data_IF_637357750914
#
_entry.id   IF_637357750914
#
_cell.length_a   1.000
_cell.length_b   1.000
_cell.length_c   1.000
_cell.angle_alpha   90.00
_cell.angle_beta   90.00
_cell.angle_gamma   90.00
#
_symmetry.space_group_name_H-M   'P 1'
#
loop_
_entity.id
_entity.type
_entity.pdbx_description
1 polymer ?
#
# COMPACT_ATOMS: atom_id res chain seq x y z
N UNK A 1 -10.80 6.45 -27.50
CA UNK A 1 -11.52 6.12 -26.21
C UNK A 1 -10.61 4.74 -25.43
N UNK A 2 -9.69 4.01 -26.11
CA UNK A 2 -8.92 2.99 -25.82
C UNK A 2 -7.30 3.98 -24.87
N UNK A 3 -7.19 4.96 -25.84
CA UNK A 3 -6.11 5.49 -24.52
C UNK A 3 -6.42 5.84 -23.31
N UNK A 4 -7.34 6.56 -23.00
CA UNK A 4 -8.08 6.84 -21.59
C UNK A 4 -7.85 5.77 -20.71
N UNK A 5 -8.50 4.71 -20.27
CA UNK A 5 -7.93 3.85 -19.54
C UNK A 5 -6.73 3.39 -19.23
N UNK A 6 -5.73 2.90 -20.22
CA UNK A 6 -4.32 2.56 -19.44
C UNK A 6 -3.64 4.25 -18.75
N UNK A 7 -4.10 5.34 -19.16
CA UNK A 7 -3.53 6.38 -18.45
C UNK A 7 -3.88 6.19 -17.09
N UNK A 8 -4.90 6.13 -16.81
CA UNK A 8 -5.44 5.62 -14.82
C UNK A 8 -4.38 4.88 -14.33
N UNK A 9 -4.96 3.51 -15.20
CA UNK A 9 -3.60 2.33 -14.21
C UNK A 9 -2.16 3.09 -14.38
N UNK A 10 -1.58 3.56 -15.08
CA UNK A 10 -0.17 3.81 -15.03
C UNK A 10 0.05 4.74 -13.68
N UNK A 11 -0.65 5.66 -13.37
CA UNK A 11 -0.79 7.14 -13.03
C UNK A 11 -1.45 6.31 -11.05
N UNK A 12 -2.00 5.34 -11.14
CA UNK A 12 -1.96 4.77 -9.46
C UNK A 12 -1.01 4.30 -8.98
N UNK A 13 0.37 3.86 -9.79
CA UNK A 13 1.23 3.16 -9.16
C UNK A 13 2.69 3.80 -9.61
N UNK A 14 2.71 5.01 -10.24
CA UNK A 14 4.24 5.52 -10.02
C UNK A 14 4.32 6.86 -8.73
N UNK A 15 3.19 6.99 -8.02
CA UNK A 15 3.01 7.85 -7.21
C UNK A 15 3.37 7.95 -5.86
N UNK A 16 4.29 7.11 -5.10
CA UNK A 16 4.77 7.51 -4.02
C UNK A 16 5.24 8.69 -3.70
N UNK A 17 5.49 9.42 -4.46
CA UNK A 17 5.77 10.66 -4.41
C UNK A 17 5.17 12.04 -5.01
N UNK A 18 3.59 12.10 -4.55
CA UNK A 18 2.33 13.07 -5.20
C UNK A 18 2.79 13.99 -4.00
N UNK A 19 3.03 15.06 -3.75
CA UNK A 19 2.84 16.79 -3.28
C UNK A 19 1.43 16.67 -3.64
N UNK A 20 0.72 16.14 -2.47
CA UNK A 20 -0.60 16.59 -2.18
C UNK A 20 -1.14 18.24 -2.22
N UNK A 21 -1.52 18.49 -3.43
CA UNK A 21 -2.17 19.62 -3.63
C UNK A 21 -3.08 20.03 -1.86
N UNK A 22 -2.05 20.80 -1.19
CA UNK A 22 -2.78 21.08 0.17
C UNK A 22 -3.98 21.44 -0.73
N UNK A 23 -5.32 21.22 -0.47
CA UNK A 23 -6.35 21.99 -0.10
C UNK A 23 -6.05 23.20 0.95
N UNK A 24 -5.45 24.16 0.99
CA UNK A 24 -5.18 24.90 2.27
C UNK A 24 -6.90 25.22 2.75
N UNK A 25 -7.11 24.92 3.84
CA UNK A 25 -8.39 25.39 4.48
C UNK A 25 -8.06 26.61 4.79
N UNK A 26 -8.22 27.29 4.21
CA UNK A 26 -8.42 28.91 4.57
C UNK A 26 -9.25 29.29 5.88
N UNK A 27 -8.86 29.28 7.13
CA UNK A 27 -9.14 30.03 8.22
C UNK A 27 -9.30 31.33 8.18
N UNK A 28 -10.49 31.29 7.87
CA UNK A 28 -10.98 33.30 7.81
C UNK A 28 -10.48 34.11 9.10
N UNK A 29 -9.53 34.92 9.15
CA UNK A 29 -9.19 35.74 10.16
C UNK A 29 -9.97 37.37 9.68
N UNK A 30 -10.76 37.58 10.63
CA UNK A 30 -11.39 38.52 9.91
C UNK A 30 -10.85 40.13 9.74
N UNK A 31 -10.54 40.50 8.44
CA UNK A 31 -9.86 41.58 7.85
C UNK A 31 -10.00 42.32 6.79
N UNK A 32 -11.15 43.11 6.15
CA UNK A 32 -12.21 43.36 5.10
C UNK A 32 -10.86 43.14 3.94
N UNK A 33 -11.17 42.27 3.17
CA UNK A 33 -10.51 42.37 1.69
C UNK A 33 -11.43 41.44 0.65
N UNK A 34 -12.42 41.68 -0.15
CA UNK A 34 -12.79 41.17 -0.49
C UNK A 34 -12.48 39.93 -1.40
N UNK A 35 -12.41 38.87 -1.01
CA UNK A 35 -11.79 38.14 -1.87
C UNK A 35 -12.80 36.94 -2.75
N UNK A 36 -12.60 36.80 -4.15
CA UNK A 36 -13.50 36.09 -4.87
C UNK A 36 -13.04 34.72 -4.57
N UNK A 37 -14.13 34.24 -3.57
CA UNK A 37 -13.91 32.33 -3.88
C UNK A 37 -14.03 32.20 -5.13
N UNK A 38 -12.80 31.58 -5.98
CA UNK A 38 -12.79 30.48 -6.89
C UNK A 38 -13.53 29.00 -6.20
N UNK A 39 -14.58 28.73 -6.52
CA UNK A 39 -15.37 27.77 -6.34
C UNK A 39 -14.66 26.49 -7.84
N UNK A 40 -13.61 25.64 -7.10
CA UNK A 40 -13.44 24.84 -8.25
C UNK A 40 -14.54 23.64 -8.59
N UNK A 41 -15.19 24.07 -9.67
CA UNK A 41 -16.28 23.33 -9.94
C UNK A 41 -15.35 22.14 -10.88
N UNK A 42 -15.98 20.83 -10.84
CA UNK A 42 -15.30 19.60 -11.73
C UNK A 42 -16.07 19.65 -12.82
N UNK A 43 -15.64 18.74 -14.05
CA UNK A 43 -16.44 18.31 -15.18
C UNK A 43 -17.52 17.44 -14.75
N UNK A 44 -17.16 16.66 -13.94
CA UNK A 44 -18.04 15.44 -13.42
C UNK A 44 -17.00 14.85 -12.39
N UNK A 45 -18.22 14.28 -11.02
CA UNK A 45 -17.21 13.58 -9.90
C UNK A 45 -18.40 12.16 -10.21
N UNK A 46 -17.06 11.16 -10.48
CA UNK A 46 -17.11 9.80 -10.78
C UNK A 46 -16.45 8.82 -9.18
N UNK A 47 -17.86 7.81 -9.49
CA UNK A 47 -17.34 7.01 -7.65
C UNK A 47 -17.23 6.04 -8.28
N UNK A 48 -15.99 5.13 -8.09
CA UNK A 48 -15.44 4.10 -8.42
C UNK A 48 -14.52 2.86 -7.42
N UNK A 49 -14.80 1.86 -7.94
CA UNK A 49 -13.98 0.50 -7.51
C UNK A 49 -13.21 -0.03 -8.28
N UNK A 50 -11.82 -1.09 -7.91
CA UNK A 50 -11.39 -1.31 -9.13
C UNK A 50 -11.94 -3.23 -9.54
N UNK A 51 -12.13 -3.36 -10.76
CA UNK A 51 -12.29 -4.79 -10.84
C UNK A 51 -11.29 -4.83 -11.84
N UNK A 52 -10.55 -6.02 -11.72
CA UNK A 52 -9.31 -6.66 -12.86
C UNK A 52 -8.55 -5.15 -13.40
N UNK A 53 -8.18 -4.51 -12.26
CA UNK A 53 -7.45 -3.41 -12.99
C UNK A 53 -8.22 -2.10 -13.38
N UNK A 54 -8.85 -2.22 -14.05
CA UNK A 54 -10.26 -1.10 -14.19
C UNK A 54 -11.32 -0.23 -13.36
N UNK A 55 -11.16 0.62 -13.16
CA UNK A 55 -12.65 1.14 -12.84
C UNK A 55 -13.77 1.04 -13.13
N UNK A 56 -14.38 0.80 -12.12
CA UNK A 56 -15.87 0.37 -12.19
C UNK A 56 -16.69 1.51 -11.53
N UNK A 57 -17.79 1.79 -12.51
CA UNK A 57 -18.41 2.78 -11.38
C UNK A 57 -19.34 2.38 -10.46
N UNK A 58 -19.46 2.26 -9.13
CA UNK A 58 -20.28 2.21 -8.15
C UNK A 58 -21.41 2.93 -7.66
N UNK A 59 -21.93 3.96 -8.49
CA UNK A 59 -22.50 5.00 -7.84
C UNK A 59 -22.34 5.89 -9.57
N UNK A 60 -23.93 6.23 -9.72
CA UNK A 60 -23.43 7.52 -10.16
C UNK A 60 -23.39 8.23 -11.05
N UNK A 61 -22.32 8.94 -11.42
CA UNK A 61 -21.90 10.01 -11.56
C UNK A 61 -22.69 11.02 -11.43
N UNK A 62 -21.87 12.33 -10.74
CA UNK A 62 -22.23 13.77 -10.87
C UNK A 62 -22.00 14.60 -11.61
N UNK A 63 -22.87 15.18 -12.17
CA UNK A 63 -22.24 16.56 -13.32
C UNK A 63 -22.92 17.81 -12.95
N UNK A 64 -22.86 18.89 -13.52
CA UNK A 64 -23.43 20.16 -13.96
C UNK A 64 -23.02 20.85 -12.49
N UNK A 65 -23.92 21.87 -11.76
CA UNK A 65 -24.18 22.72 -10.54
C UNK A 65 -22.99 21.83 -9.74
N UNK A 66 -23.64 20.45 -9.38
CA UNK A 66 -23.28 19.74 -8.33
C UNK A 66 -22.25 19.19 -8.11
N UNK A 67 -21.17 19.28 -9.27
CA UNK A 67 -20.21 19.33 -9.42
C UNK A 67 -18.99 20.07 -8.33
N UNK A 68 -19.53 20.98 -7.37
CA UNK A 68 -18.79 21.73 -6.59
C UNK A 68 -18.42 21.22 -5.33
N UNK A 69 -19.91 20.34 -4.82
CA UNK A 69 -19.61 19.54 -3.47
C UNK A 69 -18.40 18.17 -3.42
N UNK A 70 -17.85 17.89 -3.31
CA UNK A 70 -16.37 17.27 -2.60
C UNK A 70 -16.47 16.39 -2.14
N UNK A 71 -17.27 15.99 -1.49
CA UNK A 71 -17.54 15.46 -0.29
C UNK A 71 -17.95 13.57 -0.89
N UNK A 72 -17.25 12.43 -0.32
CA UNK A 72 -17.34 11.26 -0.30
C UNK A 72 -18.38 10.82 0.49
N UNK A 73 -19.12 10.61 -0.22
CA UNK A 73 -20.60 9.78 0.44
C UNK A 73 -20.49 8.23 0.60
N UNK A 74 -21.51 8.01 1.80
CA UNK A 74 -20.81 6.68 1.89
C UNK A 74 -21.73 5.59 0.77
N UNK A 75 -20.93 4.57 0.52
CA UNK A 75 -21.58 3.57 -0.30
C UNK A 75 -21.92 2.12 0.75
N UNK A 76 -22.77 1.42 -0.14
CA UNK A 76 -23.22 0.36 1.07
C UNK A 76 -22.46 -1.25 0.53
N UNK A 77 -21.41 -1.37 1.15
CA UNK A 77 -20.67 -2.59 0.95
C UNK A 77 -19.12 -1.69 0.27
N UNK A 78 -19.05 -0.86 0.66
CA UNK A 78 -17.91 -0.05 -0.21
C UNK A 78 -16.94 0.72 1.61
N UNK A 79 -15.74 0.87 1.26
CA UNK A 79 -15.29 2.00 1.93
C UNK A 79 -14.63 2.40 1.25
N UNK A 80 -14.71 4.09 1.70
CA UNK A 80 -13.63 5.35 0.94
C UNK A 80 -12.49 5.29 1.37
N UNK A 81 -11.23 5.21 0.24
CA UNK A 81 -10.30 4.83 0.20
C UNK A 81 -9.17 6.13 -0.19
N UNK A 82 -9.66 7.00 -1.06
CA UNK A 82 -9.15 8.33 -1.52
C UNK A 82 -9.92 8.92 -2.82
N UNK A 83 -9.47 9.71 -3.24
CA UNK A 83 -9.84 10.92 -4.34
C UNK A 83 -8.86 11.45 -4.93
N UNK A 84 -9.20 11.71 -6.23
CA UNK A 84 -7.53 12.10 -7.19
C UNK A 84 -8.59 13.02 -8.34
N UNK A 85 -8.20 13.52 -9.03
CA UNK A 85 -8.88 14.67 -9.65
C UNK A 85 -7.61 14.17 -11.07
N UNK A 86 -8.32 14.07 -12.21
CA UNK A 86 -7.67 13.74 -13.57
C UNK A 86 -8.89 14.48 -14.84
N UNK A 87 -8.05 15.05 -15.71
CA UNK A 87 -8.89 15.75 -17.04
C UNK A 87 -9.95 17.24 -16.12
N UNK A 88 -9.81 17.47 -15.05
CA UNK A 88 -11.13 18.01 -14.67
C UNK A 88 -12.08 17.33 -13.95
N UNK A 89 -12.42 16.18 -13.98
CA UNK A 89 -13.16 15.04 -13.43
C UNK A 89 -12.32 14.87 -11.68
N UNK A 90 -13.15 14.78 -10.60
CA UNK A 90 -12.69 13.79 -9.61
C UNK A 90 -13.82 12.44 -9.69
N UNK A 91 -12.21 12.05 -8.76
CA UNK A 91 -12.43 10.22 -9.15
C UNK A 91 -12.35 10.26 -7.17
N UNK A 92 -13.09 9.77 -6.82
CA UNK A 92 -14.06 8.91 -5.34
C UNK A 92 -13.94 7.12 -5.46
N UNK A 93 -12.70 7.08 -4.65
CA UNK A 93 -12.53 5.45 -5.27
C UNK A 93 -12.72 4.61 -3.90
N UNK A 94 -12.95 3.68 -3.93
CA UNK A 94 -13.81 3.13 -2.75
C UNK A 94 -12.98 1.24 -2.72
N UNK A 95 -12.67 0.96 -1.89
CA UNK A 95 -12.64 -0.83 -1.73
C UNK A 95 -13.84 -1.50 -1.25
N UNK A 96 -14.22 -2.76 -1.89
CA UNK A 96 -15.17 -3.26 -1.29
C UNK A 96 -14.97 -4.00 0.11
N UNK A 97 -15.69 -4.08 1.02
CA UNK A 97 -15.71 -4.22 2.26
C UNK A 97 -16.29 -5.77 2.19
N UNK A 98 -15.32 -6.73 3.11
CA UNK A 98 -15.43 -8.04 2.73
C UNK A 98 -16.29 -8.62 3.70
N UNK A 99 -17.71 -8.67 3.73
CA UNK A 99 -18.77 -9.22 4.49
C UNK A 99 -18.10 -11.22 3.70
N UNK A 100 -17.64 -11.29 4.76
CA UNK A 100 -17.57 -12.96 4.85
C UNK A 100 -18.61 -12.82 5.51
N UNK A 101 -19.82 -13.37 4.72
CA UNK A 101 -21.31 -13.80 5.22
C UNK A 101 -21.26 -15.57 4.69
N UNK A 102 -20.40 -16.36 5.66
CA UNK A 102 -20.85 -17.77 5.42
C UNK A 102 -22.10 -18.13 4.54
N UNK A 103 -21.97 -18.95 3.75
CA UNK A 103 -22.46 -20.48 2.62
C UNK A 103 -21.84 -20.64 1.45
N UNK A 104 -21.79 -21.75 1.36
CA UNK A 104 -21.65 -23.05 0.37
C UNK A 104 -20.54 -23.06 -0.83
N UNK A 105 -19.63 -24.06 0.23
CA UNK A 105 -18.97 -24.88 -0.80
C UNK A 105 -18.74 -25.38 -1.98
N UNK A 106 -17.63 -24.08 -2.48
CA UNK A 106 -17.39 -25.24 -4.28
C UNK A 106 -15.81 -25.47 -3.75
N UNK A 107 -15.25 -26.20 -3.62
CA UNK A 107 -13.43 -26.58 -4.22
C UNK A 107 -13.11 -25.95 -5.25
N UNK A 108 -11.97 -24.79 -4.97
CA UNK A 108 -11.15 -24.70 -6.09
C UNK A 108 -10.11 -24.76 -5.72
N UNK A 109 -9.43 -25.80 -5.90
CA UNK A 109 -7.85 -26.30 -5.68
C UNK A 109 -6.69 -25.52 -6.70
N UNK A 110 -6.40 -24.71 -5.28
CA UNK A 110 -5.01 -24.03 -5.84
C UNK A 110 -3.79 -24.96 -6.17
N UNK A 111 -2.76 -24.86 -7.75
CA UNK A 111 -2.32 -25.78 -7.63
C UNK A 111 -0.58 -25.35 -7.92
N UNK A 112 -0.61 -24.56 -6.34
CA UNK A 112 0.76 -24.30 -6.16
C UNK A 112 1.37 -24.37 -4.28
N UNK A 113 0.45 -25.11 -3.89
CA UNK A 113 0.82 -25.49 -2.63
C UNK A 113 2.05 -27.29 -2.49
N UNK A 114 3.16 -27.04 -2.20
CA UNK A 114 3.79 -27.98 -2.34
C UNK A 114 3.67 -27.76 -0.77
N UNK A 115 3.18 -29.35 -0.30
CA UNK A 115 3.45 -29.68 0.86
C UNK A 115 4.77 -29.77 1.67
N UNK A 116 5.09 -29.17 2.72
CA UNK A 116 6.46 -30.24 3.44
C UNK A 116 5.86 -30.29 5.04
N UNK A 117 5.04 -31.78 4.82
CA UNK A 117 4.33 -32.41 6.16
C UNK A 117 5.98 -33.14 7.05
N UNK A 118 6.59 -33.55 7.49
CA UNK A 118 7.39 -34.13 8.32
C UNK A 118 6.70 -33.93 9.72
N UNK A 119 6.30 -34.59 10.02
CA UNK A 119 5.40 -35.48 11.59
C UNK A 119 7.24 -35.48 12.41
N UNK A 120 6.60 -35.32 13.75
CA UNK A 120 7.22 -36.06 15.18
C UNK A 120 6.55 -35.38 15.76
N UNK A 121 5.56 -36.10 16.60
CA UNK A 121 4.96 -36.94 17.70
C UNK A 121 4.85 -36.66 19.21
N UNK A 122 3.92 -37.15 19.43
CA UNK A 122 3.21 -37.86 20.89
C UNK A 122 4.03 -37.14 22.06
N UNK A 123 3.12 -36.33 23.45
CA UNK A 123 2.59 -37.14 24.10
C UNK A 123 1.88 -35.93 24.86
N UNK A 124 0.48 -36.91 25.45
CA UNK A 124 -0.28 -36.86 25.93
C UNK A 124 0.30 -36.65 27.72
N UNK A 125 -0.20 -35.53 28.34
CA UNK A 125 -1.06 -35.93 30.10
C UNK A 125 -1.67 -34.80 30.75
N UNK A 126 -2.25 -35.32 30.67
CA UNK A 126 -3.67 -35.15 31.87
C UNK A 126 -3.01 -34.44 33.19
N UNK A 127 -3.46 -33.33 34.21
CA UNK A 127 -4.64 -33.79 35.32
C UNK A 127 -4.82 -32.34 36.18
N UNK A 128 -5.87 -32.03 35.86
CA UNK A 128 -6.89 -32.22 37.44
C UNK A 128 -6.33 -31.81 38.63
N UNK A 129 -7.65 -30.89 38.57
CA UNK A 129 -7.95 -30.49 40.38
C UNK A 129 -8.34 -29.51 40.93
N UNK A 130 -8.86 -28.91 40.54
CA UNK A 130 -10.09 -28.80 41.98
C UNK A 130 -9.96 -27.68 42.96
N UNK A 131 -10.57 -26.34 42.80
CA UNK A 131 -11.63 -25.99 43.70
C UNK A 131 -11.27 -25.05 44.93
N UNK A 132 -12.40 -24.42 44.94
CA UNK A 132 -12.80 -24.05 46.22
C UNK A 132 -12.83 -23.02 47.18
N UNK A 133 -13.37 -22.03 47.03
CA UNK A 133 -13.80 -21.06 48.25
C UNK A 133 -13.24 -20.39 49.03
N UNK A 134 -13.63 -19.03 49.32
CA UNK A 134 -15.03 -18.63 49.96
C UNK A 134 -15.11 -17.63 50.61
N UNK A 135 -15.81 -16.66 50.47
CA UNK A 135 -16.93 -16.11 51.69
C UNK A 135 -16.28 -14.91 52.37
N UNK A 136 -17.28 -13.91 51.82
CA UNK A 136 -17.93 -13.08 52.64
C UNK A 136 -17.97 -12.55 54.20
N UNK A 137 -18.47 -11.02 53.64
CA UNK A 137 -19.04 -10.25 54.38
C UNK A 137 -18.88 -9.75 55.70
N UNK A 138 -19.10 -8.36 55.95
CA UNK A 138 -19.86 -7.38 57.18
C UNK A 138 -18.86 -6.76 58.00
N UNK A 139 -19.00 -5.38 57.52
CA UNK A 139 -20.04 -4.62 58.26
C UNK A 139 -20.07 -4.51 59.39
N UNK A 140 -19.71 -3.07 60.29
CA UNK A 140 -20.39 -2.24 60.91
C UNK A 140 -19.64 -0.80 61.78
N UNK A 141 -20.37 0.29 61.46
CA UNK A 141 -20.60 0.81 62.24
C UNK A 141 -20.17 1.13 63.57
N UNK A 142 -19.44 2.14 64.61
CA UNK A 142 -19.47 2.47 65.40
C UNK A 142 -19.31 4.17 65.67
N UNK A 143 -19.83 4.67 65.91
CA UNK A 143 -19.33 6.16 66.80
C UNK A 143 -19.21 6.24 67.92
N UNK A 144 -18.23 6.83 68.37
CA UNK A 144 -18.33 7.73 69.34
C UNK A 144 -17.02 9.03 69.52
N UNK A 145 -17.62 10.23 70.06
CA UNK A 145 -16.92 11.45 70.35
C UNK A 145 -16.01 10.85 72.12
N UNK A 146 -14.78 11.36 72.19
CA UNK A 146 -14.34 12.49 73.09
C UNK A 146 -12.72 12.79 73.15
N UNK A 147 -12.61 14.07 73.09
CA UNK A 147 -12.09 14.65 73.87
C UNK A 147 -10.29 14.28 74.53
N UNK A 148 -9.14 15.25 74.03
CA UNK A 148 -8.28 16.43 74.92
C UNK A 148 -7.28 15.94 75.14
N UNK A 149 -6.13 16.66 74.54
CA UNK A 149 -5.67 17.03 75.08
C UNK A 149 -3.73 16.83 74.34
N UNK A 150 -3.58 17.77 73.29
CA UNK A 150 -2.38 18.43 73.40
C UNK A 150 -1.19 17.95 73.30
N UNK A 151 -0.14 17.78 72.32
CA UNK A 151 0.55 17.97 71.31
C UNK A 151 0.42 18.76 70.10
N UNK A 152 0.82 19.53 70.00
CA UNK A 152 1.18 20.49 68.47
C UNK A 152 2.39 19.81 68.11
N UNK A 153 2.49 18.73 67.39
CA UNK A 153 3.79 18.35 66.63
C UNK A 153 2.97 18.84 65.34
N UNK A 154 3.70 20.21 64.87
CA UNK A 154 3.49 20.64 63.46
C UNK A 154 4.10 19.50 62.31
N UNK A 155 3.81 18.40 62.21
CA UNK A 155 3.94 18.00 61.13
C UNK A 155 3.56 18.54 60.07
N UNK A 156 4.43 19.99 59.33
CA UNK A 156 4.06 20.55 58.49
C UNK A 156 5.19 20.02 57.38
N UNK A 157 4.33 18.97 56.59
CA UNK A 157 5.08 18.18 55.69
C UNK A 157 5.22 19.62 54.61
N UNK A 158 6.46 19.68 54.81
CA UNK A 158 6.83 21.12 53.77
C UNK A 158 6.30 20.77 52.31
N UNK A 159 5.05 21.17 52.18
CA UNK A 159 5.38 20.95 50.32
C UNK A 159 6.12 21.64 49.77
N UNK A 160 7.02 21.39 49.19
CA UNK A 160 7.84 22.17 48.28
C UNK A 160 6.67 23.27 47.28
N UNK A 161 6.89 24.17 46.77
CA UNK A 161 6.28 24.81 45.70
C UNK A 161 7.16 25.63 44.69
N UNK A 162 6.81 25.86 43.57
CA UNK A 162 7.23 26.27 42.34
C UNK A 162 7.17 27.58 42.41
N UNK A 163 8.02 28.16 42.17
CA UNK A 163 8.44 29.75 42.46
C UNK A 163 9.47 30.11 41.00
N UNK A 164 8.73 31.41 40.43
CA UNK A 164 9.42 32.15 39.44
C UNK A 164 10.18 33.39 39.75
N UNK A 165 11.49 33.02 39.48
CA UNK A 165 12.15 34.78 39.77
C UNK A 165 13.26 34.72 38.52
N UNK A 166 13.26 36.17 38.40
CA UNK A 166 14.21 36.41 37.19
C UNK A 166 13.52 35.61 35.80
N UNK A 167 12.57 35.29 35.60
CA UNK A 167 11.90 34.42 34.58
C UNK A 167 12.28 33.01 34.13
N UNK A 168 13.42 32.42 35.63
CA UNK A 168 13.57 31.51 36.02
C UNK A 168 12.72 30.71 36.59
N UNK A 169 12.18 29.30 36.55
CA UNK A 169 11.70 28.41 37.26
C UNK A 169 12.50 27.78 38.82
N UNK A 170 11.91 27.88 39.77
CA UNK A 170 12.81 26.80 40.89
C UNK A 170 11.99 26.21 41.70
N UNK A 171 11.98 25.29 42.14
CA UNK A 171 11.29 24.35 43.26
C UNK A 171 12.05 24.62 44.51
N UNK A 172 11.22 25.40 45.49
CA UNK A 172 11.67 25.36 46.85
C UNK A 172 10.98 24.42 47.94
N UNK A 173 11.83 23.47 48.42
CA UNK A 173 11.57 22.94 49.67
C UNK A 173 12.37 23.11 50.97
N UNK A 174 11.80 23.20 51.96
CA UNK A 174 12.45 23.44 52.94
C UNK A 174 13.31 24.78 53.45
N UNK A 175 12.61 25.94 51.84
CA UNK A 175 13.15 27.24 52.44
C UNK A 175 14.58 27.19 51.54
N UNK A 176 15.00 25.80 50.61
CA UNK A 176 15.95 26.09 49.64
C UNK A 176 15.70 25.41 48.31
N UNK A 177 16.38 26.17 47.37
CA UNK A 177 16.35 25.85 46.05
C UNK A 177 16.96 24.22 45.89
N UNK A 178 15.94 23.13 45.09
CA UNK A 178 16.66 22.39 44.70
C UNK A 178 17.41 22.33 43.89
N UNK A 179 18.14 21.02 43.35
CA UNK A 179 18.99 20.94 41.88
C UNK A 179 19.05 19.41 41.44
N UNK A 180 19.34 19.27 40.79
CA UNK A 180 19.21 17.82 40.66
C UNK A 180 18.41 17.26 39.91
N UNK A 181 17.84 15.84 39.74
CA UNK A 181 16.46 15.16 39.18
C UNK A 181 15.90 15.45 40.53
N UNK A 182 14.74 15.39 40.28
CA UNK A 182 13.55 15.86 41.21
C UNK A 182 12.32 14.91 40.91
N UNK A 183 11.82 14.49 41.52
CA UNK A 183 10.02 13.68 41.33
C UNK A 183 9.34 14.57 42.29
N UNK A 184 8.40 14.90 41.48
CA UNK A 184 7.68 15.98 42.06
C UNK A 184 6.01 15.67 41.66
N UNK A 185 4.71 15.05 41.94
CA UNK A 185 3.79 14.85 42.34
C UNK A 185 3.81 14.13 40.69
N UNK A 186 4.79 12.99 41.10
CA UNK A 186 4.58 11.79 39.92
C UNK A 186 5.54 12.25 38.49
N UNK A 187 5.53 13.32 38.54
CA UNK A 187 6.44 14.32 37.56
C UNK A 187 7.51 14.73 37.82
N UNK A 188 8.42 13.72 36.84
CA UNK A 188 10.48 13.97 36.68
C UNK A 188 10.88 15.76 36.10
N UNK A 189 11.71 15.88 37.16
CA UNK A 189 12.24 17.79 36.97
C UNK A 189 13.49 17.10 37.08
N UNK A 190 14.44 18.56 36.40
CA UNK A 190 15.62 18.38 36.74
C UNK A 190 15.74 19.94 36.80
N UNK A 191 16.48 20.40 37.52
CA UNK A 191 16.73 21.80 38.32
C UNK A 191 18.60 21.87 38.02
N UNK A 192 18.90 22.64 37.59
CA UNK A 192 20.77 23.16 36.70
C UNK A 192 21.27 23.39 38.68
N UNK A 193 22.80 23.54 38.81
CA UNK A 193 23.15 24.03 39.85
C UNK A 193 22.79 25.07 40.40
N UNK A 194 22.08 26.29 39.85
CA UNK A 194 21.64 27.16 40.53
C UNK A 194 20.44 27.23 40.99
N UNK A 195 19.68 25.94 40.91
CA UNK A 195 18.06 26.08 41.22
C UNK A 195 17.53 26.16 40.05
N UNK A 196 17.66 26.22 38.64
CA UNK A 196 16.92 27.05 37.67
C UNK A 196 16.33 25.53 36.89
N UNK A 197 14.60 25.62 36.71
CA UNK A 197 14.51 24.34 35.90
C UNK A 197 14.95 24.03 34.34
N UNK A 198 15.27 22.73 34.11
CA UNK A 198 15.87 22.45 32.90
C UNK A 198 14.68 22.78 32.10
N UNK A 199 14.74 23.07 30.90
CA UNK A 199 13.70 22.82 29.61
C UNK A 199 14.56 22.21 28.09
N UNK A 200 14.12 21.48 27.82
CA UNK A 200 14.62 21.11 26.30
C UNK A 200 15.70 19.48 26.40
N UNK A 201 16.71 20.13 25.75
CA UNK A 201 17.88 18.69 25.56
C UNK A 201 18.82 19.13 27.09
N UNK A 202 18.84 17.97 27.97
CA UNK A 202 19.58 17.79 28.89
C UNK A 202 20.71 16.41 28.25
N UNK A 203 22.11 17.36 29.15
CA UNK A 203 23.31 15.85 28.91
C UNK A 203 23.78 15.62 29.76
N UNK A 204 23.57 14.99 30.61
CA UNK A 204 24.64 14.63 32.07
C UNK A 204 25.05 13.11 31.42
N UNK A 205 26.57 13.52 31.31
CA UNK A 205 27.62 12.23 30.73
C UNK A 205 27.33 11.90 29.73
N UNK A 206 27.15 10.51 29.49
CA UNK A 206 26.77 9.93 28.28
C UNK A 206 25.39 9.69 27.65
N UNK A 207 24.69 10.32 28.87
CA UNK A 207 23.02 10.06 28.50
C UNK A 207 22.82 11.35 28.39
N UNK A 208 21.39 11.22 27.79
CA UNK A 208 20.31 12.21 26.96
C UNK A 208 18.69 12.35 27.73
N UNK A 209 18.66 13.64 28.16
CA UNK A 209 17.03 13.25 28.51
C UNK A 209 16.22 14.61 28.06
N UNK A 210 15.32 14.54 27.67
CA UNK A 210 14.28 15.58 27.24
C UNK A 210 13.32 15.95 28.35
N UNK A 211 13.26 17.43 28.45
CA UNK A 211 12.78 18.08 29.03
C UNK A 211 11.45 18.94 28.36
N UNK A 212 10.07 18.78 28.59
CA UNK A 212 9.59 19.40 27.88
C UNK A 212 9.74 20.99 28.23
N UNK A 213 9.45 21.62 26.78
CA UNK A 213 9.57 23.02 26.99
C UNK A 213 8.87 24.04 27.43
N UNK A 214 7.25 23.27 27.52
CA UNK A 214 6.37 24.44 28.24
C UNK A 214 6.96 24.29 29.80
N UNK A 215 7.02 23.07 30.43
CA UNK A 215 6.43 22.35 32.06
C UNK A 215 7.55 22.03 32.31
N UNK A 216 9.01 21.65 31.56
CA UNK A 216 10.06 21.37 32.18
C UNK A 216 9.75 19.66 32.52
N UNK A 217 8.74 19.14 32.46
CA UNK A 217 8.63 17.44 32.63
C UNK A 217 9.05 16.61 32.05
N UNK A 218 10.16 15.83 32.18
CA UNK A 218 10.58 14.79 31.59
C UNK A 218 9.93 13.94 30.85
N UNK A 219 10.59 13.45 29.17
CA UNK A 219 9.36 13.15 28.12
C UNK A 219 10.24 11.53 28.22
N UNK A 220 9.46 10.75 27.61
CA UNK A 220 9.97 9.77 27.40
C UNK A 220 8.57 9.10 26.07
N UNK A 221 9.34 8.44 25.27
CA UNK A 221 9.02 7.78 23.47
C UNK A 221 9.52 9.09 22.38
N UNK A 222 9.17 8.77 21.60
CA UNK A 222 9.40 9.84 20.58
C UNK A 222 8.67 11.29 20.84
N UNK A 223 10.05 11.85 20.49
CA UNK A 223 9.67 13.15 21.08
C UNK A 223 10.55 14.37 19.67
N UNK A 224 9.70 14.75 19.15
CA UNK A 224 10.40 16.08 17.89
C UNK A 224 10.80 17.35 18.73
N UNK A 225 12.05 17.23 18.48
CA UNK A 225 13.30 18.42 18.79
C UNK A 225 13.42 18.86 17.27
N UNK A 226 13.30 20.03 17.06
CA UNK A 226 13.27 20.96 15.72
C UNK A 226 12.97 20.08 14.45
N UNK A 227 14.05 19.97 13.87
CA UNK A 227 13.36 18.86 12.34
C UNK A 227 13.31 17.08 12.60
N UNK A 228 13.89 16.83 13.55
CA UNK A 228 14.73 15.69 14.25
C UNK A 228 13.43 14.66 15.46
N UNK A 229 13.14 13.34 14.92
CA UNK A 229 12.24 12.75 16.10
C UNK A 229 13.73 11.93 16.78
N UNK A 230 13.62 12.19 18.23
CA UNK A 230 14.16 11.46 18.97
C UNK A 230 13.32 10.57 19.92
N UNK A 231 13.97 9.34 20.30
CA UNK A 231 13.54 8.53 20.90
C UNK A 231 14.17 8.22 22.58
N UNK A 232 13.43 9.38 23.51
CA UNK A 232 13.96 8.88 24.94
C UNK A 232 13.84 7.94 25.87
N UNK A 233 14.65 7.28 26.25
CA UNK A 233 14.22 5.71 27.42
C UNK A 233 14.24 6.71 28.42
N UNK A 234 14.23 5.75 29.65
CA UNK A 234 13.81 6.16 31.01
C UNK A 234 15.62 6.18 31.97
N UNK A 235 15.88 5.83 31.43
CA UNK A 235 17.47 5.67 31.71
C UNK A 235 18.71 6.67 31.21
N UNK A 236 17.98 7.31 29.82
CA UNK A 236 18.55 8.40 29.59
C UNK A 236 19.87 8.12 28.27
N UNK A 237 19.41 6.35 27.69
CA UNK A 237 20.33 5.83 26.71
C UNK A 237 19.80 6.27 25.80
N UNK A 238 20.73 6.50 24.40
CA UNK A 238 20.81 6.64 23.46
C UNK A 238 20.92 5.31 22.76
N UNK A 239 18.98 4.95 21.98
CA UNK A 239 19.36 3.61 21.51
C UNK A 239 20.04 4.37 19.91
N UNK A 240 20.37 2.90 19.52
CA UNK A 240 20.72 2.89 17.93
C UNK A 240 20.05 1.59 17.49
N UNK A 241 20.15 1.56 15.80
CA UNK A 241 19.79 0.03 15.34
C UNK A 241 18.30 -0.02 15.47
N UNK A 242 17.85 -1.22 14.76
CA UNK A 242 17.00 -1.37 14.88
C UNK A 242 15.94 -1.25 16.65
N UNK A 243 14.96 -1.05 16.37
CA UNK A 243 14.00 -1.45 17.95
C UNK A 243 12.48 -1.13 17.55
N UNK A 244 11.58 -2.33 18.35
CA UNK A 244 10.04 -2.69 17.82
C UNK A 244 9.34 -1.96 19.43
N UNK A 245 8.44 -1.12 18.99
CA UNK A 245 7.50 -0.81 19.71
C UNK A 245 6.36 -0.76 19.22
N UNK A 246 5.31 -1.57 19.95
CA UNK A 246 3.68 -1.47 19.75
C UNK A 246 3.36 -2.68 18.42
N UNK A 247 4.27 -3.38 17.97
CA UNK A 247 4.38 -4.25 16.79
C UNK A 247 5.15 -3.56 15.56
N UNK A 248 5.37 -2.08 15.41
CA UNK A 248 5.94 -1.34 14.67
C UNK A 248 7.68 -1.73 14.93
N UNK A 249 7.90 -1.49 14.09
CA UNK A 249 10.03 -1.72 13.60
C UNK A 249 9.99 -0.68 13.39
N UNK A 250 11.19 0.22 13.96
CA UNK A 250 11.48 1.62 13.94
C UNK A 250 12.95 1.16 13.68
N UNK A 251 14.31 2.66 12.85
CA UNK A 251 15.84 2.30 12.79
C UNK A 251 16.08 3.37 13.30
N UNK A 252 16.76 3.57 14.57
CA UNK A 252 17.29 4.91 15.08
C UNK A 252 18.82 5.31 14.84
N UNK A 253 19.50 6.09 14.46
CA UNK A 253 20.99 6.33 14.44
C UNK A 253 20.88 7.48 15.32
N UNK A 254 22.02 7.33 16.38
CA UNK A 254 22.18 8.28 17.23
C UNK A 254 21.19 8.15 18.38
N UNK A 255 19.72 7.59 18.33
CA UNK A 255 18.93 8.15 19.03
C UNK A 255 17.74 8.87 18.20
N UNK A 256 17.79 9.01 16.89
CA UNK A 256 17.14 10.20 16.02
C UNK A 256 16.74 9.12 14.98
N UNK A 257 15.17 8.83 14.91
CA UNK A 257 14.54 7.98 14.10
C UNK A 257 14.94 8.43 12.70
N UNK A 258 14.78 7.65 11.65
CA UNK A 258 15.13 7.43 10.83
C UNK A 258 14.08 8.02 9.87
N UNK A 259 13.66 8.02 8.51
CA UNK A 259 12.66 7.71 7.56
C UNK A 259 13.16 7.64 6.28
N UNK A 260 12.32 6.86 5.33
CA UNK A 260 12.89 6.40 3.47
C UNK A 260 13.65 5.59 3.77
N UNK A 261 14.69 5.27 2.59
CA UNK A 261 15.49 4.04 2.34
C UNK A 261 16.61 4.44 3.38
N UNK A 262 17.05 3.41 3.33
CA UNK A 262 18.47 3.77 4.74
C UNK A 262 19.22 2.03 4.47
N UNK A 263 20.47 1.96 4.45
CA UNK A 263 21.55 0.98 4.52
C UNK A 263 22.00 0.72 5.82
N UNK A 264 21.97 -0.27 6.28
CA UNK A 264 22.76 -1.10 7.40
C UNK A 264 23.27 -2.71 6.71
N UNK A 265 24.39 -2.51 7.63
CA UNK A 265 25.00 -3.79 7.51
C UNK A 265 25.16 -4.10 5.89
N UNK A 266 25.00 -3.28 4.87
CA UNK A 266 25.08 -3.87 3.41
C UNK A 266 23.52 -4.31 2.77
N UNK A 267 22.29 -4.17 4.03
CA UNK A 267 21.10 -4.18 3.44
C UNK A 267 20.35 -3.19 3.54
N UNK A 268 19.77 -3.47 2.50
CA UNK A 268 18.42 -1.61 2.27
C UNK A 268 17.15 -2.09 3.02
N UNK A 269 16.35 -0.99 3.03
CA UNK A 269 15.51 -0.96 4.27
C UNK A 269 14.79 0.26 3.87
N UNK A 270 13.19 -0.27 3.87
CA UNK A 270 12.24 0.95 3.15
C UNK A 270 12.01 1.42 4.69
N UNK A 271 11.94 2.80 4.85
CA UNK A 271 11.24 3.49 6.44
C UNK A 271 9.88 4.65 5.87
N UNK A 272 8.82 4.33 6.32
CA UNK A 272 7.71 4.74 6.20
C UNK A 272 7.84 6.12 6.28
N UNK A 273 7.17 7.35 6.04
CA UNK A 273 7.20 8.65 7.01
C UNK A 273 7.11 8.79 8.28
N UNK A 274 6.32 7.71 9.02
CA UNK A 274 6.37 7.57 10.41
C UNK A 274 7.30 6.92 10.64
N UNK A 275 8.37 6.47 10.00
CA UNK A 275 9.87 6.07 10.17
C UNK A 275 9.48 3.91 10.63
N UNK A 276 8.58 3.62 10.10
CA UNK A 276 8.40 2.44 10.76
C UNK A 276 8.86 1.55 9.41
N UNK A 277 9.64 0.52 9.61
CA UNK A 277 9.69 -0.71 8.38
C UNK A 277 8.73 -1.63 7.89
N UNK A 278 8.83 -1.42 6.42
CA UNK A 278 8.13 -1.73 5.26
C UNK A 278 8.65 -2.25 4.72
N UNK A 279 8.00 -3.42 4.24
CA UNK A 279 8.23 -4.10 2.52
C UNK A 279 8.27 -3.03 1.69
N UNK A 280 8.58 -3.57 0.57
CA UNK A 280 8.35 -2.22 -0.68
C UNK A 280 9.18 -2.03 -1.81
N UNK A 281 9.39 -1.19 -3.07
CA UNK A 281 10.48 -1.06 -3.73
C UNK A 281 11.08 -0.18 -3.17
N UNK A 282 12.88 -0.33 -3.69
CA UNK A 282 13.80 0.44 -3.24
C UNK A 282 14.24 1.25 -4.71
N UNK A 283 15.20 1.97 -4.32
CA UNK A 283 15.83 2.51 -5.96
C UNK A 283 17.10 2.14 -5.10
N UNK A 284 17.86 1.09 -5.79
CA UNK A 284 19.50 1.01 -5.61
C UNK A 284 19.95 1.03 -6.74
N UNK A 285 21.30 2.36 -7.10
CA UNK A 285 22.08 2.65 -7.96
C UNK A 285 21.37 2.69 -9.40
N UNK A 286 20.08 3.42 -9.36
CA UNK A 286 18.85 3.24 -10.07
C UNK A 286 18.34 2.49 -10.39
N UNK A 287 18.31 1.42 -9.90
CA UNK A 287 17.40 -0.23 -10.60
C UNK A 287 16.56 -0.05 -9.29
N UNK A 288 15.37 -0.90 -8.99
CA UNK A 288 14.39 -0.73 -8.72
C UNK A 288 14.44 -2.33 -8.07
N UNK A 289 14.54 -2.62 -6.49
CA UNK A 289 14.46 -3.85 -6.32
C UNK A 289 13.24 -3.78 -4.91
N UNK A 290 12.77 -4.92 -4.77
CA UNK A 290 11.53 -5.03 -4.14
C UNK A 290 12.47 -5.85 -2.56
N UNK A 291 12.23 -5.02 -1.44
CA UNK A 291 12.48 -5.65 -0.22
C UNK A 291 11.63 -5.67 0.78
N UNK A 292 12.16 -6.93 1.53
CA UNK A 292 11.31 -7.02 2.65
C UNK A 292 11.59 -6.69 3.78
N UNK A 293 10.88 -6.80 5.01
CA UNK A 293 11.33 -6.65 5.93
C UNK A 293 12.53 -6.84 7.02
N UNK A 294 13.15 -7.83 6.86
CA UNK A 294 14.59 -8.12 7.05
C UNK A 294 15.72 -7.54 5.77
N UNK A 295 15.33 -6.80 4.69
CA UNK A 295 16.33 -6.03 3.68
C UNK A 295 16.49 -7.13 2.94
N UNK A 296 16.19 -7.77 2.60
CA UNK A 296 16.45 -9.44 1.59
C UNK A 296 15.52 -8.95 0.25
N UNK A 297 16.29 -8.85 -0.47
CA UNK A 297 15.68 -8.83 -2.18
C UNK A 297 15.07 -9.78 -2.66
N UNK A 298 14.02 -9.24 -2.87
CA UNK A 298 13.02 -10.59 -3.64
C UNK A 298 13.32 -10.47 -4.89
N UNK A 299 13.40 -11.62 -5.27
CA UNK A 299 13.61 -12.45 -7.22
C UNK A 299 12.36 -13.41 -6.95
N UNK A 300 11.91 -12.81 -8.41
CA UNK A 300 10.98 -13.84 -8.83
C UNK A 300 9.84 -13.01 -9.36
N UNK A 301 8.86 -13.30 -9.05
CA UNK A 301 7.34 -12.79 -9.60
C UNK A 301 7.05 -12.00 -8.04
N UNK A 302 6.46 -10.99 -7.93
CA UNK A 302 5.72 -10.24 -7.27
C UNK A 302 4.27 -9.62 -7.32
N UNK A 303 3.40 -9.96 -6.70
CA UNK A 303 2.27 -9.54 -6.41
C UNK A 303 2.49 -8.04 -5.40
N UNK A 304 2.17 -6.92 -5.92
CA UNK A 304 2.16 -5.70 -5.42
C UNK A 304 1.12 -5.16 -5.40
N UNK A 305 -0.35 -4.92 -4.31
CA UNK A 305 -1.38 -4.62 -4.56
C UNK A 305 -2.21 -5.20 -5.41
N UNK A 306 -2.28 -5.09 -6.61
CA UNK A 306 -3.32 -5.72 -7.71
C UNK A 306 -2.45 -6.34 -9.09
N UNK A 307 -0.98 -6.17 -8.98
CA UNK A 307 -0.45 -6.23 -10.48
C UNK A 307 0.82 -7.45 -9.81
N UNK A 308 1.44 -7.87 -11.00
CA UNK A 308 2.11 -8.39 -10.61
C UNK A 308 3.75 -7.87 -11.92
N UNK A 309 5.13 -8.27 -10.42
CA UNK A 309 6.13 -7.57 -11.19
C UNK A 309 6.90 -8.62 -11.15
N UNK A 310 8.14 -8.92 -12.27
CA UNK A 310 9.25 -9.96 -11.95
C UNK A 310 10.50 -9.08 -11.46
N UNK A 311 11.05 -9.75 -10.80
CA UNK A 311 12.39 -8.99 -9.56
C UNK A 311 13.76 -10.04 -10.27
N UNK A 312 14.74 -9.68 -10.88
CA UNK A 312 16.22 -10.51 -10.92
C UNK A 312 16.67 -9.54 -10.06
N UNK A 313 17.99 -10.96 -9.84
CA UNK A 313 19.20 -10.55 -8.72
C UNK A 313 19.41 -9.30 -9.22
N UNK A 314 20.47 -9.04 -10.35
CA UNK A 314 21.24 -8.06 -10.60
C UNK A 314 21.22 -7.15 -11.42
N UNK A 315 19.18 -7.12 -12.13
CA UNK A 315 18.60 -5.71 -12.36
C UNK A 315 17.54 -5.49 -11.72
N UNK A 316 17.36 -6.11 -10.33
CA UNK A 316 16.01 -5.84 -10.06
C UNK A 316 14.65 -6.19 -11.30
N UNK A 317 13.92 -5.10 -10.68
CA UNK A 317 12.41 -5.08 -11.17
C UNK A 317 12.44 -5.18 -12.75
N UNK A 318 12.07 -6.22 -13.91
CA UNK A 318 12.02 -6.06 -14.86
C UNK A 318 10.77 -5.65 -15.75
N UNK A 319 11.50 -5.16 -16.88
CA UNK A 319 10.65 -4.46 -17.82
C UNK A 319 10.81 -5.16 -19.63
N UNK A 320 9.56 -5.46 -20.30
CA UNK A 320 9.74 -6.25 -21.95
C UNK A 320 9.65 -7.75 -21.28
N UNK A 321 10.02 -7.99 -22.22
CA UNK A 321 10.15 -9.55 -22.18
C UNK A 321 10.43 -10.12 -21.23
N UNK A 322 9.68 -11.33 -20.37
CA UNK A 322 10.33 -12.35 -19.36
C UNK A 322 10.04 -13.82 -19.82
N UNK A 323 11.39 -14.42 -20.21
CA UNK A 323 11.19 -15.66 -20.04
C UNK A 323 11.26 -17.14 -18.48
N UNK A 324 9.98 -17.23 -17.74
CA UNK A 324 9.96 -17.93 -16.96
C UNK A 324 8.79 -18.99 -16.62
N UNK A 325 9.46 -20.44 -17.28
CA UNK A 325 8.58 -21.66 -18.02
C UNK A 325 7.95 -20.77 -19.11
N UNK A 326 6.82 -19.67 -19.28
CA UNK A 326 6.39 -19.14 -20.33
C UNK A 326 7.19 -17.69 -20.67
N UNK A 327 6.73 -17.26 -21.72
CA UNK A 327 7.23 -15.86 -22.03
C UNK A 327 6.26 -14.72 -21.62
N UNK A 328 6.46 -13.46 -20.79
CA UNK A 328 5.31 -13.18 -20.00
C UNK A 328 6.17 -11.62 -20.41
N UNK A 329 4.97 -10.51 -20.65
CA UNK A 329 5.31 -9.02 -21.25
C UNK A 329 5.17 -8.14 -20.09
N UNK A 330 6.25 -7.33 -19.70
CA UNK A 330 6.19 -6.11 -18.30
C UNK A 330 6.13 -5.09 -19.21
N UNK A 331 5.53 -4.26 -18.92
CA UNK A 331 5.40 -2.98 -19.42
C UNK A 331 6.22 -1.90 -18.89
N UNK A 332 6.67 -0.39 -18.99
CA UNK A 332 7.54 0.35 -19.44
C UNK A 332 7.29 0.46 -17.46
N UNK A 333 6.29 0.72 -16.74
CA UNK A 333 6.15 0.57 -15.25
C UNK A 333 6.51 -0.52 -14.90
N UNK A 334 6.78 -1.40 -14.90
CA UNK A 334 6.98 -3.42 -14.71
C UNK A 334 5.84 -4.12 -14.19
N UNK A 335 5.03 -3.36 -15.00
CA UNK A 335 3.59 -4.16 -14.69
C UNK A 335 3.70 -5.43 -15.44
N UNK A 336 3.11 -6.96 -15.17
CA UNK A 336 2.90 -7.97 -16.12
C UNK A 336 1.11 -7.62 -17.09
N UNK A 337 1.28 -7.62 -18.30
CA UNK A 337 0.15 -7.31 -19.17
C UNK A 337 -0.23 -8.72 -19.35
N UNK A 338 -1.77 -8.62 -20.28
CA UNK A 338 -2.53 -9.73 -20.35
C UNK A 338 -2.94 -9.06 -21.31
N UNK A 339 -3.76 -10.41 -22.20
CA UNK A 339 -4.58 -9.87 -23.46
C UNK A 339 -3.61 -9.44 -24.61
N UNK A 340 -4.47 -8.73 -25.53
CA UNK A 340 -3.69 -8.57 -26.66
C UNK A 340 -2.47 -7.42 -26.91
N UNK A 341 -1.63 -7.50 -26.58
CA UNK A 341 -0.59 -6.97 -26.82
C UNK A 341 0.18 -6.52 -27.91
N UNK A 342 0.65 -5.42 -28.40
CA UNK A 342 1.40 -4.75 -29.24
C UNK A 342 3.00 -4.45 -29.16
N UNK A 343 4.20 -5.17 -29.56
CA UNK A 343 5.10 -4.74 -29.35
C UNK A 343 6.25 -4.58 -30.30
N UNK A 344 6.79 -3.30 -30.37
CA UNK A 344 7.64 -3.16 -31.67
C UNK A 344 6.52 -3.82 -33.58
N UNK A 345 5.42 -2.64 -32.92
CA UNK A 345 4.99 -3.05 -34.45
C UNK A 345 4.08 -4.31 -34.24
N UNK A 346 4.60 -5.86 -33.46
CA UNK A 346 4.15 -6.68 -34.03
C UNK A 346 3.14 -7.33 -32.51
N UNK A 347 1.72 -8.05 -32.97
CA UNK A 347 0.69 -8.56 -32.19
C UNK A 347 1.26 -9.66 -31.95
N UNK A 348 0.97 -9.54 -29.96
CA UNK A 348 1.08 -11.03 -29.40
C UNK A 348 -0.55 -11.21 -28.48
N UNK A 349 -1.04 -12.57 -28.22
CA UNK A 349 -1.71 -12.83 -26.88
C UNK A 349 -1.18 -13.41 -25.70
N UNK A 350 -1.33 -12.01 -24.60
CA UNK A 350 -0.90 -13.12 -23.14
C UNK A 350 -2.27 -13.60 -22.84
N UNK A 351 -2.22 -14.49 -22.35
CA UNK A 351 -3.51 -15.00 -21.78
C UNK A 351 -3.70 -14.30 -20.03
N UNK A 352 -4.80 -14.86 -19.65
CA UNK A 352 -5.04 -14.20 -18.02
C UNK A 352 -3.83 -14.45 -17.22
N UNK A 353 -3.07 -15.10 -17.05
CA UNK A 353 -1.64 -15.43 -16.50
C UNK A 353 -0.77 -14.78 -16.47
N UNK A 354 -0.84 -14.12 -17.93
CA UNK A 354 0.27 -13.29 -18.59
C UNK A 354 1.26 -14.25 -19.35
N UNK A 355 1.08 -14.93 -19.54
CA UNK A 355 1.41 -16.04 -20.46
C UNK A 355 1.62 -15.98 -22.17
N UNK A 356 1.94 -15.75 -22.60
CA UNK A 356 2.50 -14.79 -24.15
C UNK A 356 1.76 -17.02 -24.54
N UNK A 357 0.94 -16.85 -25.78
CA UNK A 357 0.24 -17.46 -26.38
C UNK A 357 0.92 -18.07 -27.93
N UNK A 358 0.62 -19.46 -28.46
CA UNK A 358 1.17 -19.59 -29.33
C UNK A 358 -0.12 -20.58 -29.93
N UNK A 359 -0.08 -20.79 -31.50
CA UNK A 359 -0.89 -21.53 -32.13
C UNK A 359 -2.43 -20.88 -32.45
N UNK A 360 -3.27 -21.44 -32.59
CA UNK A 360 -4.79 -20.94 -33.06
C UNK A 360 -5.73 -21.01 -31.20
N UNK A 361 -5.92 -19.72 -31.26
CA UNK A 361 -6.48 -19.32 -30.22
C UNK A 361 -8.19 -18.30 -30.36
N UNK A 362 -8.65 -18.40 -29.82
CA UNK A 362 -10.18 -18.23 -29.84
C UNK A 362 -10.32 -16.90 -28.86
N UNK A 363 -10.72 -15.73 -29.27
CA UNK A 363 -10.37 -14.51 -28.43
C UNK A 363 -12.07 -14.35 -29.04
N UNK A 364 -12.43 -13.30 -28.11
CA UNK A 364 -14.02 -12.57 -28.40
C UNK A 364 -14.70 -12.48 -29.88
N UNK A 365 -14.97 -14.03 -29.57
CA UNK A 365 -15.83 -14.71 -30.84
C UNK A 365 -14.92 -15.19 -32.24
N UNK A 366 -13.69 -14.61 -32.64
CA UNK A 366 -12.53 -15.01 -33.69
C UNK A 366 -11.68 -16.03 -33.25
N UNK A 367 -11.22 -16.20 -34.29
CA UNK A 367 -10.09 -17.43 -34.22
C UNK A 367 -8.81 -16.13 -34.42
N UNK A 368 -7.93 -16.77 -34.14
CA UNK A 368 -6.49 -15.88 -34.13
C UNK A 368 -5.39 -17.04 -34.35
N UNK A 369 -4.47 -16.90 -35.16
CA UNK A 369 -3.27 -17.73 -35.33
C UNK A 369 -1.92 -16.81 -34.78
N UNK A 370 -1.40 -17.63 -34.03
CA UNK A 370 0.05 -16.87 -33.23
C UNK A 370 1.05 -18.06 -33.85
N UNK A 371 2.26 -17.65 -34.32
CA UNK A 371 3.53 -18.53 -34.58
C UNK A 371 3.92 -18.81 -33.61
N UNK A 372 5.31 -19.89 -33.81
CA UNK A 372 5.84 -19.94 -32.40
C UNK A 372 6.65 -19.35 -31.96
N UNK A 373 6.87 -17.88 -32.28
CA UNK A 373 7.30 -16.84 -31.36
C UNK A 373 6.28 -15.87 -30.97
N UNK A 374 4.78 -16.37 -30.68
CA UNK A 374 3.62 -15.62 -30.30
C UNK A 374 3.45 -14.29 -31.42
N UNK A 375 3.80 -14.41 -32.37
CA UNK A 375 3.88 -12.88 -33.37
C UNK A 375 2.67 -13.61 -34.13
N UNK A 376 1.23 -12.73 -33.98
CA UNK A 376 0.03 -12.98 -35.01
C UNK A 376 0.80 -12.85 -36.09
N UNK A 377 -0.66 -13.98 -36.96
CA UNK A 377 -0.32 -13.71 -38.13
C UNK A 377 -1.52 -13.10 -38.67
N UNK A 378 -1.40 -12.70 -40.59
CA UNK A 378 -2.49 -12.27 -40.98
C UNK A 378 -1.52 -13.09 -42.64
N UNK A 379 -3.36 -12.53 -43.83
CA UNK A 379 -3.07 -13.17 -44.52
C UNK A 379 -2.72 -15.00 -44.98
N UNK A 380 -2.24 -15.30 -45.52
CA UNK A 380 -2.60 -16.78 -45.74
C UNK A 380 -1.34 -17.80 -45.05
N UNK A 381 -2.00 -18.89 -44.20
CA UNK A 381 -0.89 -19.40 -44.07
C UNK A 381 -1.85 -20.83 -43.67
N UNK A 382 -0.39 -22.26 -44.07
CA UNK A 382 -0.86 -23.29 -44.62
C UNK A 382 -0.29 -23.57 -42.65
N UNK A 383 -1.63 -25.00 -42.64
CA UNK A 383 -1.54 -25.47 -41.23
C UNK A 383 -1.63 -27.04 -41.39
N UNK A 384 -0.67 -28.25 -42.04
CA UNK A 384 -0.62 -29.51 -41.77
C UNK A 384 -1.29 -29.75 -43.32
N UNK A 385 -1.13 -28.62 -43.96
CA UNK A 385 -1.10 -29.11 -45.54
C UNK A 385 -2.63 -28.39 -46.25
N UNK A 386 -3.06 -27.82 -44.72
CA UNK A 386 -4.83 -27.00 -44.98
C UNK A 386 -4.28 -25.55 -45.16
N UNK A 387 -4.63 -24.91 -46.08
CA UNK A 387 -4.74 -23.45 -46.06
C UNK A 387 -5.81 -22.36 -44.78
N UNK A 388 -5.69 -21.88 -44.84
CA UNK A 388 -6.06 -20.42 -43.72
C UNK A 388 -6.35 -19.00 -44.11
N UNK A 389 -6.84 -18.51 -44.43
CA UNK A 389 -6.76 -17.17 -44.33
C UNK A 389 -7.04 -16.15 -43.62
N UNK A 390 -6.21 -15.58 -43.16
CA UNK A 390 -5.98 -14.64 -41.65
C UNK A 390 -6.83 -12.71 -41.89
N UNK A 391 -7.57 -12.05 -41.78
CA UNK A 391 -8.05 -11.39 -42.19
C UNK A 391 -6.44 -9.78 -41.85
N UNK A 392 -6.52 -8.98 -42.32
CA UNK A 392 -5.37 -8.00 -41.61
C UNK A 392 -5.53 -7.33 -40.48
N UNK A 393 -6.66 -7.33 -39.68
CA UNK A 393 -6.58 -7.90 -38.29
C UNK A 393 -6.29 -8.57 -37.11
N UNK A 394 -5.81 -9.83 -38.11
CA UNK A 394 -5.68 -11.44 -37.23
C UNK A 394 -6.81 -11.94 -37.27
N UNK A 395 -7.94 -11.68 -37.59
CA UNK A 395 -9.00 -12.44 -37.46
C UNK A 395 -9.28 -13.61 -38.77
N UNK A 396 -9.17 -15.09 -38.75
CA UNK A 396 -9.52 -16.09 -39.45
C UNK A 396 -11.10 -15.99 -40.28
N UNK A 397 -11.09 -15.70 -41.56
CA UNK A 397 -12.06 -15.80 -42.56
C UNK A 397 -12.55 -16.90 -42.51
N UNK A 398 -14.13 -16.64 -42.91
CA UNK A 398 -14.98 -17.97 -43.45
C UNK A 398 -16.26 -17.53 -44.65
N UNK A 399 -16.79 -18.71 -45.23
CA UNK A 399 -17.38 -18.29 -46.02
C UNK A 399 -17.08 -17.09 -47.31
N UNK A 400 -17.88 -16.16 -47.78
CA UNK A 400 -17.15 -15.99 -49.00
C UNK A 400 -16.14 -14.75 -48.89
N UNK A 401 -14.86 -14.48 -49.44
CA UNK A 401 -14.22 -13.33 -49.20
C UNK A 401 -13.25 -13.26 -50.48
N UNK A 402 -12.96 -11.91 -50.87
CA UNK A 402 -12.18 -11.64 -51.68
C UNK A 402 -10.78 -10.82 -51.28
N UNK A 403 -10.10 -11.34 -51.88
CA UNK A 403 -8.60 -11.03 -51.56
C UNK A 403 -7.60 -10.85 -53.29
N UNK A 404 -7.12 -10.04 -53.25
CA UNK A 404 -6.54 -9.44 -54.20
C UNK A 404 -7.32 -9.19 -55.57
N UNK A 405 -8.75 -9.49 -55.85
CA UNK A 405 -9.56 -9.21 -56.75
C UNK A 405 -9.71 -10.42 -57.07
N UNK A 406 -9.47 -12.02 -56.48
CA UNK A 406 -10.06 -12.98 -56.57
C UNK A 406 -10.91 -13.58 -55.55
N UNK A 407 -11.97 -14.41 -55.98
CA UNK A 407 -13.16 -14.70 -54.61
C UNK A 407 -12.36 -15.93 -54.20
N UNK A 408 -12.52 -16.54 -52.87
CA UNK A 408 -12.00 -17.57 -52.14
C UNK A 408 -13.35 -17.91 -51.53
N UNK A 409 -13.60 -19.27 -51.09
CA UNK A 409 -14.26 -19.56 -50.00
C UNK A 409 -13.90 -20.67 -48.87
N UNK A 410 -14.11 -20.26 -47.37
CA UNK A 410 -13.57 -20.93 -46.43
C UNK A 410 -14.42 -21.18 -45.37
N UNK A 411 -14.95 -23.00 -45.16
CA UNK A 411 -15.37 -23.51 -44.48
C UNK A 411 -15.33 -22.89 -43.14
N UNK A 412 -16.59 -23.04 -42.38
CA UNK A 412 -17.03 -22.67 -40.72
C UNK A 412 -15.92 -22.90 -39.82
N UNK A 413 -14.68 -24.01 -40.29
CA UNK A 413 -13.47 -24.52 -39.96
C UNK A 413 -12.29 -23.52 -39.93
N UNK A 414 -12.82 -22.68 -41.01
CA UNK A 414 -11.89 -21.85 -41.38
C UNK A 414 -10.63 -22.24 -42.63
N UNK A 415 -11.48 -23.83 -42.79
CA UNK A 415 -10.08 -24.31 -43.94
C UNK A 415 -10.55 -23.83 -45.36
N UNK A 416 -9.74 -23.71 -46.16
CA UNK A 416 -10.08 -22.78 -47.73
C UNK A 416 -10.70 -24.36 -48.31
N UNK A 417 -11.58 -23.98 -49.10
CA UNK A 417 -12.10 -24.75 -50.17
C UNK A 417 -11.65 -24.49 -51.38
N UNK A 418 -11.28 -25.92 -51.88
CA UNK A 418 -9.99 -26.36 -53.26
C UNK A 418 -11.21 -27.50 -53.45
N UNK A 419 -10.94 -27.27 -55.20
CA UNK A 419 -11.39 -28.18 -55.96
C UNK A 419 -13.05 -28.61 -55.83
N UNK A 420 -14.25 -27.98 -55.43
CA UNK A 420 -15.17 -28.22 -55.01
C UNK A 420 -16.30 -26.98 -55.23
N UNK A 421 -17.53 -27.24 -55.50
CA UNK A 421 -18.54 -26.06 -55.71
C UNK A 421 -19.46 -26.24 -54.55
N UNK A 422 -19.75 -24.63 -54.22
CA UNK A 422 -20.49 -24.18 -53.00
C UNK A 422 -21.12 -23.13 -53.44
N UNK A 423 -22.44 -23.53 -52.95
CA UNK A 423 -23.62 -22.65 -53.44
C UNK A 423 -23.82 -22.67 -55.05
N UNK A 424 -23.35 -23.26 -56.01
CA UNK A 424 -23.17 -23.06 -57.13
C UNK A 424 -22.18 -22.48 -58.04
N UNK A 425 -21.36 -22.37 -57.06
CA UNK A 425 -20.07 -21.60 -56.85
C UNK A 425 -18.84 -22.65 -57.61
N UNK A 426 -17.83 -22.86 -58.24
CA UNK A 426 -17.22 -23.73 -58.22
C UNK A 426 -15.72 -22.99 -57.97
N UNK A 427 -14.88 -23.43 -57.11
CA UNK A 427 -13.76 -23.17 -56.36
C UNK A 427 -12.73 -24.28 -57.37
N UNK A 428 -11.40 -23.60 -57.97
CA UNK A 428 -10.41 -24.37 -58.69
C UNK A 428 -9.23 -25.07 -57.89
N UNK A 429 -8.41 -25.82 -58.01
CA UNK A 429 -7.50 -26.38 -56.44
C UNK A 429 -6.49 -24.84 -55.89
N UNK A 430 -6.68 -24.04 -56.52
CA UNK A 430 -5.82 -23.14 -55.55
C UNK A 430 -7.16 -22.01 -54.91
N UNK A 431 -7.94 -22.56 -54.63
CA UNK A 431 -9.37 -21.92 -53.79
C UNK A 431 -9.98 -21.09 -54.74
N UNK A 432 -9.69 -20.51 -55.34
CA UNK A 432 -10.06 -19.09 -56.46
C UNK A 432 -11.64 -19.72 -57.02
N UNK A 433 -12.59 -18.59 -57.13
CA UNK A 433 -13.41 -18.92 -57.77
C UNK A 433 -13.29 -18.59 -59.11
N UNK A 434 -14.07 -19.99 -59.80
CA UNK A 434 -13.74 -19.84 -61.49
C UNK A 434 -14.84 -19.96 -62.30
#
# INVERSE_FOLDING_TARGET
MFSYEKKLIAILLTTSVLTVATIQQVQATDSGATTTSTTSSFKEIRFVTFQNGRPVAIKAAVTGAATSDTSHPAIDNYVYTTSRVEDGILYHMYAPTNTTGNTGNTSQTNPYQRDNNQTNGSNANQNNGSANNGGSSNQTNGTNANQNNGATTNNSISSGQFKTEGGKIYYIKDGKKVTGWQKIDDKTYYFEADGAMKKGLLTAGDKQYYLDEKDGVKKLGFVKVADKVYYFVENGEKKTGFIKIDDKTYYLKDGVRLTGNITVDGKHYLLDEEGVLKPGIVLIDGKKFFIDDEGNHHVGWKKIGLDWYYFSKEDGMKTGWVKDGSWYYLDETGVMQTGWQKVDGVWYYLDGSGAMQTGWKFVAGKWYYLNSSGAMQTGWINQGGTWYYLAGSGAMKTGWYQVSGKWYYSYPSGALAVNTTIDGYTVNANGEWV
#
